data_IF_427431907503
#
_entry.id   IF_427431907503
#
_cell.length_a   1.000
_cell.length_b   1.000
_cell.length_c   1.000
_cell.angle_alpha   90.00
_cell.angle_beta   90.00
_cell.angle_gamma   90.00
#
_symmetry.space_group_name_H-M   'P 1'
#
loop_
_entity.id
_entity.type
_entity.pdbx_description
1 polymer ?
#
# COMPACT_ATOMS: atom_id res chain seq x y z
N UNK A 1 13.66 35.02 -35.44
CA UNK A 1 12.85 34.35 -36.67
C UNK A 1 13.30 32.86 -36.49
N UNK A 2 12.79 32.03 -35.65
CA UNK A 2 12.20 30.40 -36.16
C UNK A 2 13.23 29.53 -36.53
N UNK A 3 13.49 28.24 -35.32
CA UNK A 3 13.46 27.30 -35.56
C UNK A 3 15.50 27.15 -35.56
N UNK A 4 15.95 25.73 -34.75
CA UNK A 4 15.59 24.35 -34.52
C UNK A 4 16.50 23.88 -35.38
N UNK A 5 17.20 22.50 -35.18
CA UNK A 5 16.75 20.95 -34.35
C UNK A 5 18.07 20.61 -33.58
N UNK A 6 18.04 19.58 -32.65
CA UNK A 6 19.07 18.27 -31.96
C UNK A 6 20.14 18.20 -32.47
N UNK A 7 20.27 17.58 -31.29
CA UNK A 7 21.25 16.34 -31.87
C UNK A 7 22.70 16.40 -31.55
N UNK A 8 23.41 15.42 -30.29
CA UNK A 8 24.54 14.65 -30.99
C UNK A 8 25.63 15.40 -30.40
N UNK A 9 26.26 14.70 -29.03
CA UNK A 9 27.90 13.93 -29.00
C UNK A 9 28.99 14.95 -28.98
N UNK A 10 29.58 15.03 -27.75
CA UNK A 10 31.15 15.38 -28.06
C UNK A 10 31.72 16.36 -28.44
N UNK A 11 32.75 17.30 -28.37
CA UNK A 11 34.04 17.47 -27.62
C UNK A 11 34.48 18.56 -27.33
N UNK A 12 34.87 19.53 -26.26
CA UNK A 12 35.53 20.61 -26.41
C UNK A 12 36.95 20.77 -25.28
N UNK A 13 37.46 19.57 -24.97
CA UNK A 13 38.83 20.17 -25.06
C UNK A 13 39.62 20.59 -25.72
N UNK A 14 39.31 22.25 -25.37
CA UNK A 14 40.23 23.10 -26.41
C UNK A 14 40.44 24.57 -26.26
N UNK A 15 40.38 24.86 -24.94
CA UNK A 15 40.66 25.96 -24.34
C UNK A 15 41.44 26.07 -23.31
N UNK A 16 42.35 25.11 -23.07
CA UNK A 16 43.43 25.01 -22.02
C UNK A 16 45.29 25.24 -22.46
N UNK A 17 45.28 26.58 -23.34
CA UNK A 17 46.42 26.58 -23.71
C UNK A 17 46.53 28.53 -23.52
N UNK A 18 46.01 29.23 -23.03
CA UNK A 18 46.20 30.57 -22.83
C UNK A 18 45.88 31.12 -21.06
N UNK A 19 46.71 30.97 -20.44
CA UNK A 19 46.76 31.84 -18.84
C UNK A 19 47.32 30.88 -18.16
N UNK A 20 48.90 31.21 -18.55
CA UNK A 20 50.31 30.99 -17.87
C UNK A 20 51.28 31.89 -18.45
N UNK A 21 51.01 33.30 -17.45
CA UNK A 21 51.74 34.42 -17.38
C UNK A 21 52.08 34.38 -16.53
N UNK A 22 53.10 34.10 -15.71
CA UNK A 22 53.63 34.69 -14.08
C UNK A 22 53.41 36.46 -13.78
N UNK A 23 52.30 36.47 -12.98
CA UNK A 23 51.86 37.34 -12.38
C UNK A 23 52.93 38.31 -11.93
N UNK A 24 53.31 39.27 -11.97
CA UNK A 24 54.42 40.10 -11.23
C UNK A 24 54.08 40.59 -9.90
N UNK A 25 55.23 40.87 -9.11
CA UNK A 25 54.22 41.22 -7.96
C UNK A 25 54.19 42.51 -7.62
N UNK A 26 52.58 43.18 -7.77
CA UNK A 26 52.14 44.53 -7.71
C UNK A 26 51.30 45.09 -8.51
N UNK A 27 50.16 44.17 -8.77
CA UNK A 27 49.36 44.74 -9.01
C UNK A 27 47.86 43.51 -9.21
N UNK A 28 47.06 44.77 -8.23
CA UNK A 28 45.79 43.70 -7.72
C UNK A 28 44.83 43.36 -8.93
N UNK A 29 44.24 42.09 -8.63
CA UNK A 29 43.32 41.61 -9.63
C UNK A 29 42.57 42.89 -10.35
N UNK A 30 42.44 42.80 -11.33
CA UNK A 30 41.40 43.93 -11.86
C UNK A 30 39.78 43.55 -12.02
N UNK A 31 38.85 44.62 -11.79
CA UNK A 31 37.79 44.66 -11.35
C UNK A 31 37.32 43.43 -11.69
N UNK A 32 37.38 43.45 -13.13
CA UNK A 32 36.82 42.46 -13.94
C UNK A 32 36.97 40.84 -13.36
N UNK A 33 38.53 40.46 -12.94
CA UNK A 33 39.05 39.86 -12.89
C UNK A 33 38.55 39.31 -11.34
N UNK A 34 37.95 40.03 -10.65
CA UNK A 34 37.32 40.09 -8.80
C UNK A 34 36.39 39.27 -8.93
N UNK A 35 35.00 39.88 -10.09
CA UNK A 35 34.16 39.64 -10.48
C UNK A 35 33.88 38.04 -10.93
N UNK A 36 34.59 37.67 -11.69
CA UNK A 36 34.49 36.24 -12.39
C UNK A 36 34.89 35.88 -11.63
N UNK A 37 36.01 35.79 -10.39
CA UNK A 37 36.19 35.16 -8.84
C UNK A 37 35.25 34.68 -8.20
N UNK A 38 34.74 36.32 -7.99
CA UNK A 38 33.29 35.97 -7.30
C UNK A 38 32.44 35.29 -7.73
N UNK A 39 31.95 35.37 -9.01
CA UNK A 39 30.76 34.86 -9.67
C UNK A 39 31.01 33.19 -9.61
N UNK A 40 32.24 32.62 -10.02
CA UNK A 40 32.55 31.85 -9.86
C UNK A 40 32.82 30.56 -8.45
N UNK A 41 32.85 31.44 -7.73
CA UNK A 41 32.98 31.16 -5.98
C UNK A 41 31.50 30.71 -5.78
N UNK A 42 30.53 31.94 -6.11
CA UNK A 42 29.00 31.79 -5.91
C UNK A 42 28.64 30.92 -6.80
N UNK A 43 29.25 30.52 -7.80
CA UNK A 43 28.66 28.95 -8.41
C UNK A 43 29.16 27.89 -8.06
N UNK A 44 30.37 27.75 -7.69
CA UNK A 44 30.73 26.62 -6.80
C UNK A 44 30.23 26.45 -5.58
N UNK A 45 30.14 27.42 -4.43
CA UNK A 45 29.13 27.65 -3.50
C UNK A 45 27.75 27.00 -3.65
N UNK A 46 27.36 27.81 -4.62
CA UNK A 46 25.84 27.18 -4.88
C UNK A 46 25.57 25.74 -5.56
N UNK A 47 26.65 25.06 -5.93
CA UNK A 47 26.81 23.90 -6.61
C UNK A 47 27.14 22.58 -5.07
N UNK A 48 28.07 23.76 -4.03
CA UNK A 48 28.05 22.68 -2.63
C UNK A 48 27.07 22.59 -1.49
N UNK A 49 26.26 23.51 -1.81
CA UNK A 49 24.88 24.15 -1.11
C UNK A 49 23.69 22.59 -1.10
N UNK A 50 23.80 22.40 -2.46
CA UNK A 50 22.72 21.35 -3.13
C UNK A 50 22.60 19.64 -2.41
N UNK A 51 23.27 19.46 -1.48
CA UNK A 51 23.47 17.83 -0.99
C UNK A 51 23.79 18.13 0.72
N UNK A 52 22.57 18.50 1.55
CA UNK A 52 22.73 17.93 3.07
C UNK A 52 21.82 18.92 3.61
N UNK A 53 20.74 18.19 2.87
CA UNK A 53 19.20 18.31 3.39
C UNK A 53 19.49 16.98 4.03
N UNK A 54 19.21 17.02 5.59
CA UNK A 54 18.68 15.67 6.42
C UNK A 54 18.13 15.02 5.77
N UNK A 55 17.70 13.83 5.87
CA UNK A 55 16.88 12.75 5.00
C UNK A 55 15.52 13.10 5.63
N UNK A 56 14.61 13.84 4.92
CA UNK A 56 13.69 14.21 5.54
C UNK A 56 12.26 12.78 4.93
N UNK A 57 12.07 12.81 6.22
CA UNK A 57 10.94 11.34 6.59
C UNK A 57 9.86 12.12 5.71
N UNK A 58 9.78 11.16 4.23
CA UNK A 58 8.08 11.64 3.38
C UNK A 58 7.12 10.58 5.16
N UNK A 59 6.28 11.51 4.66
CA UNK A 59 5.12 10.26 5.80
C UNK A 59 4.18 9.75 4.48
N UNK A 60 3.67 8.25 4.39
CA UNK A 60 2.99 7.74 3.87
C UNK A 60 1.80 7.14 4.12
N UNK A 61 0.50 7.89 4.10
CA UNK A 61 -1.34 6.62 4.81
C UNK A 61 -1.36 6.18 3.69
N UNK A 62 -1.53 4.72 4.00
CA UNK A 62 -1.88 3.28 3.21
C UNK A 62 -3.40 3.03 3.52
N UNK A 63 -4.30 3.21 2.79
CA UNK A 63 -5.34 2.37 2.92
C UNK A 63 -5.90 1.35 1.80
N UNK A 64 -7.14 0.36 2.48
CA UNK A 64 -7.57 -0.81 1.71
C UNK A 64 -8.48 -0.75 1.70
N UNK A 65 -9.29 -0.74 0.86
CA UNK A 65 -10.75 -1.82 0.80
C UNK A 65 -10.64 -2.91 -0.12
N UNK A 66 -10.78 -4.06 1.02
CA UNK A 66 -11.04 -4.17 2.31
C UNK A 66 -10.46 -4.03 3.67
N UNK A 67 -10.17 -3.64 4.36
CA UNK A 67 -9.12 -3.01 5.72
C UNK A 67 -8.50 -4.49 6.37
N UNK A 68 -7.49 -4.29 6.70
CA UNK A 68 -6.78 -5.16 7.06
C UNK A 68 -6.14 -6.35 6.34
N UNK A 69 -5.69 -5.56 5.05
CA UNK A 69 -4.59 -6.25 3.77
C UNK A 69 -3.01 -6.06 4.31
N UNK A 70 -2.30 -7.14 3.92
CA UNK A 70 -0.80 -7.73 4.50
C UNK A 70 0.14 -6.49 3.06
N UNK A 71 1.27 -6.08 4.03
CA UNK A 71 1.75 -5.08 3.70
C UNK A 71 3.82 -5.50 3.75
N UNK A 72 4.02 -5.01 2.11
CA UNK A 72 5.26 -5.90 2.17
C UNK A 72 6.11 -4.54 1.36
N UNK A 73 6.78 -3.96 2.18
CA UNK A 73 7.45 -2.73 1.64
C UNK A 73 9.20 -3.02 1.00
N UNK A 74 9.81 -2.80 0.03
CA UNK A 74 10.96 -3.37 -0.71
C UNK A 74 11.21 -4.97 -0.21
N UNK A 75 10.43 -5.79 0.03
CA UNK A 75 10.46 -7.06 0.45
C UNK A 75 10.25 -7.30 1.69
N UNK A 76 10.22 -6.46 2.57
CA UNK A 76 10.10 -6.54 3.59
C UNK A 76 8.54 -6.64 4.36
N UNK A 77 8.41 -7.50 4.70
CA UNK A 77 6.89 -7.81 5.65
C UNK A 77 6.98 -6.69 6.68
N UNK A 78 5.29 -5.80 6.73
CA UNK A 78 5.41 -5.02 7.84
C UNK A 78 4.73 -5.93 8.65
N UNK A 79 4.45 -5.34 10.19
CA UNK A 79 4.47 -5.92 11.00
C UNK A 79 2.41 -5.66 11.23
N UNK A 80 2.07 -4.25 10.31
CA UNK A 80 0.66 -3.73 10.74
C UNK A 80 0.26 -4.07 9.36
N UNK A 81 -1.19 -3.83 9.57
CA UNK A 81 -1.92 -4.59 8.38
C UNK A 81 -2.41 -3.29 7.84
N UNK A 82 -3.57 -2.75 6.58
CA UNK A 82 -3.57 -1.24 6.28
C UNK A 82 -5.35 -1.28 7.18
N UNK A 83 -5.60 0.05 7.52
CA UNK A 83 -4.96 1.22 7.45
C UNK A 83 -3.73 1.21 8.53
N UNK A 84 -2.49 1.87 7.51
CA UNK A 84 -1.22 2.06 8.20
C UNK A 84 -0.88 3.44 7.59
N UNK A 85 -0.05 4.42 8.67
CA UNK A 85 0.73 5.14 8.50
C UNK A 85 2.26 4.59 8.69
N UNK A 86 3.16 5.23 7.29
CA UNK A 86 4.42 5.31 7.48
C UNK A 86 5.38 6.42 7.89
N UNK A 87 5.70 6.49 9.31
CA UNK A 87 6.37 7.92 9.60
C UNK A 87 7.52 7.74 8.83
N UNK A 88 8.50 6.99 8.75
CA UNK A 88 10.23 7.28 8.54
C UNK A 88 10.02 6.30 7.03
N UNK A 89 9.45 7.17 6.02
CA UNK A 89 10.32 6.61 4.64
C UNK A 89 11.08 7.59 3.67
N UNK A 90 11.97 6.82 3.28
CA UNK A 90 13.16 7.58 2.79
C UNK A 90 12.66 7.96 1.37
N UNK A 91 12.89 9.51 0.91
CA UNK A 91 12.49 9.69 -0.70
C UNK A 91 13.29 8.36 -2.02
N UNK A 92 12.62 8.35 -2.96
CA UNK A 92 13.39 7.42 -3.61
C UNK A 92 12.12 6.75 -4.41
N UNK A 93 12.45 5.86 -5.64
CA UNK A 93 11.41 4.77 -5.94
C UNK A 93 11.30 3.07 -5.10
N UNK A 94 10.07 2.88 -4.90
CA UNK A 94 10.19 1.98 -4.13
C UNK A 94 8.77 0.91 -4.44
N UNK A 95 8.76 -0.12 -3.73
CA UNK A 95 7.83 -0.92 -4.41
C UNK A 95 7.15 -1.77 -2.93
N UNK A 96 5.46 -1.48 -3.76
CA UNK A 96 4.97 -2.23 -2.41
C UNK A 96 3.94 -2.85 -2.83
N UNK A 97 4.30 -4.39 -2.37
CA UNK A 97 3.29 -5.45 -2.30
C UNK A 97 1.98 -5.43 -1.86
N UNK A 98 0.91 -5.40 -2.19
CA UNK A 98 0.01 -5.47 -1.04
C UNK A 98 -1.10 -6.56 -1.22
N UNK A 99 -1.66 -7.63 -0.17
CA UNK A 99 -2.32 -8.48 -0.11
C UNK A 99 -3.18 -8.77 0.82
N UNK A 100 -4.52 -9.05 0.43
CA UNK A 100 -5.59 -9.53 1.14
C UNK A 100 -6.03 -10.67 0.28
N UNK A 101 -6.71 -11.84 1.81
CA UNK A 101 -7.14 -12.93 1.84
C UNK A 101 -8.94 -12.81 0.83
N UNK A 102 -8.80 -13.77 -0.01
CA UNK A 102 -9.59 -13.73 -1.04
C UNK A 102 -9.82 -12.49 -2.23
N UNK A 103 -8.64 -11.54 -2.77
CA UNK A 103 -8.43 -10.93 -3.12
C UNK A 103 -7.15 -11.14 -3.89
N UNK A 104 -7.19 -10.56 -5.58
CA UNK A 104 -5.87 -10.50 -6.26
C UNK A 104 -4.88 -9.69 -5.37
N UNK A 105 -3.37 -10.07 -6.02
CA UNK A 105 -2.32 -9.36 -5.31
C UNK A 105 -2.23 -8.50 -6.31
N UNK A 106 -2.01 -6.97 -5.37
CA UNK A 106 -1.43 -5.89 -6.20
C UNK A 106 0.28 -5.38 -6.13
N UNK A 107 0.92 -5.06 -7.54
CA UNK A 107 2.40 -4.33 -7.17
C UNK A 107 1.87 -3.15 -7.56
N UNK A 108 2.83 -2.03 -6.63
CA UNK A 108 2.70 -0.82 -6.92
C UNK A 108 4.47 -0.15 -6.63
N UNK A 109 4.43 0.19 -8.12
CA UNK A 109 6.04 1.55 -7.74
C UNK A 109 5.47 2.74 -7.54
N UNK A 110 5.84 3.31 -6.59
CA UNK A 110 6.03 4.27 -5.72
C UNK A 110 7.10 5.10 -5.80
N UNK A 111 6.82 6.61 -6.53
CA UNK A 111 8.06 7.40 -6.46
C UNK A 111 8.31 8.75 -5.27
N UNK A 112 8.40 8.62 -4.43
CA UNK A 112 8.03 9.33 -2.98
C UNK A 112 9.58 10.47 -3.19
N UNK A 113 8.66 11.48 -3.13
CA UNK A 113 9.35 12.82 -2.76
C UNK A 113 10.24 13.00 -1.22
N UNK A 114 11.41 14.11 -1.14
CA UNK A 114 11.61 14.34 0.23
C UNK A 114 11.13 15.28 0.84
N UNK A 115 10.15 14.44 2.22
CA UNK A 115 9.35 15.68 3.31
C UNK A 115 7.57 15.73 2.82
N UNK A 116 7.71 14.60 1.50
CA UNK A 116 6.33 14.36 1.24
C UNK A 116 5.07 13.72 2.22
N UNK A 117 4.34 14.44 1.98
CA UNK A 117 3.08 13.52 2.76
C UNK A 117 1.81 12.89 2.14
N UNK A 118 1.88 12.18 2.10
CA UNK A 118 0.69 11.68 0.51
C UNK A 118 -0.36 10.61 1.12
N UNK A 119 -1.15 10.27 0.71
CA UNK A 119 -2.16 9.20 1.24
C UNK A 119 -2.09 8.17 -0.18
N UNK A 120 -2.52 6.81 0.03
CA UNK A 120 -2.14 5.90 -0.88
C UNK A 120 -4.04 4.94 -0.76
N UNK A 121 -4.90 4.96 -1.40
CA UNK A 121 -6.01 4.13 -1.10
C UNK A 121 -6.32 3.19 -2.16
N UNK A 122 -5.90 2.24 -1.99
CA UNK A 122 -5.97 0.62 -2.53
C UNK A 122 -7.22 -0.54 -2.87
N UNK A 123 -7.94 -0.11 -3.87
CA UNK A 123 -8.80 -0.80 -3.82
C UNK A 123 -9.00 -2.39 -4.65
N UNK A 124 -9.30 -3.25 -4.00
CA UNK A 124 -8.82 -4.55 -4.67
C UNK A 124 -9.92 -4.84 -4.83
N UNK A 125 -9.22 -5.38 -6.61
CA UNK A 125 -9.98 -5.96 -7.58
C UNK A 125 -10.31 -7.67 -6.62
N UNK A 126 -11.52 -8.19 -6.74
CA UNK A 126 -12.14 -9.74 -6.55
C UNK A 126 -11.09 -10.67 -7.61
N UNK A 127 -10.47 -11.33 -6.90
CA UNK A 127 -10.23 -12.62 -7.55
C UNK A 127 -11.51 -13.90 -8.27
N UNK A 128 -12.57 -13.22 -7.31
CA UNK A 128 -13.80 -14.16 -8.09
C UNK A 128 -14.71 -12.99 -8.29
N UNK A 129 -15.77 -14.02 -8.97
CA UNK A 129 -17.08 -13.77 -9.37
C UNK A 129 -18.29 -14.09 -8.00
N UNK A 130 -18.92 -13.21 -7.91
CA UNK A 130 -20.01 -13.55 -7.43
C UNK A 130 -21.49 -13.91 -7.59
N UNK A 131 -21.84 -14.98 -8.37
CA UNK A 131 -23.31 -15.23 -8.75
C UNK A 131 -24.06 -15.59 -7.43
N UNK A 132 -25.11 -15.00 -7.53
CA UNK A 132 -26.29 -15.09 -6.75
C UNK A 132 -26.95 -16.05 -7.36
N UNK A 133 -28.26 -17.13 -6.69
CA UNK A 133 -28.43 -18.25 -7.42
C UNK A 133 -29.81 -18.06 -6.63
N UNK A 134 -30.49 -17.41 -7.12
CA UNK A 134 -32.34 -17.05 -6.71
C UNK A 134 -33.21 -17.98 -6.68
N UNK A 135 -32.88 -19.15 -8.19
CA UNK A 135 -33.95 -20.00 -8.28
C UNK A 135 -33.60 -21.71 -7.23
N UNK A 136 -32.19 -21.60 -7.44
CA UNK A 136 -32.20 -23.22 -6.62
C UNK A 136 -31.96 -23.12 -4.86
N UNK A 137 -32.49 -24.32 -4.10
CA UNK A 137 -32.35 -23.55 -2.90
C UNK A 137 -30.96 -24.92 -2.84
N UNK A 138 -30.00 -25.92 -3.68
CA UNK A 138 -29.28 -26.22 -3.24
C UNK A 138 -28.41 -26.17 -4.46
N UNK A 139 -27.05 -25.76 -4.31
CA UNK A 139 -26.01 -26.38 -5.70
C UNK A 139 -24.85 -27.42 -5.22
N UNK A 140 -24.15 -27.51 -6.05
CA UNK A 140 -23.14 -28.58 -5.84
C UNK A 140 -21.78 -27.65 -6.55
N UNK A 141 -21.18 -26.74 -5.59
CA UNK A 141 -19.85 -26.45 -6.12
C UNK A 141 -18.19 -27.49 -5.98
N UNK A 142 -17.67 -28.29 -6.83
CA UNK A 142 -17.08 -29.44 -6.90
C UNK A 142 -17.08 -30.68 -5.26
N UNK A 143 -18.08 -31.21 -5.98
CA UNK A 143 -18.30 -32.29 -4.67
C UNK A 143 -19.15 -31.80 -3.91
N UNK A 144 -18.87 -30.46 -3.11
CA UNK A 144 -19.67 -29.88 -2.04
C UNK A 144 -21.02 -29.50 -2.30
N UNK A 145 -21.66 -29.93 -1.27
CA UNK A 145 -23.43 -28.98 -1.21
C UNK A 145 -23.55 -27.71 -0.70
N UNK A 146 -24.06 -27.19 -0.82
CA UNK A 146 -24.02 -25.85 -0.21
C UNK A 146 -25.89 -25.18 -0.90
N UNK A 147 -26.42 -24.73 0.18
CA UNK A 147 -27.34 -24.15 0.55
C UNK A 147 -27.10 -22.64 0.44
N UNK A 148 -28.15 -21.86 -0.96
CA UNK A 148 -28.12 -20.53 -1.58
C UNK A 148 -28.56 -20.21 -0.34
N UNK A 149 -29.59 -19.93 0.28
CA UNK A 149 -30.04 -19.34 1.17
C UNK A 149 -29.16 -17.38 1.60
N UNK A 150 -29.50 -16.23 1.57
CA UNK A 150 -28.78 -15.41 1.77
C UNK A 150 -27.29 -15.29 1.77
N UNK A 151 -26.86 -16.20 0.83
CA UNK A 151 -25.50 -15.86 0.62
C UNK A 151 -24.83 -15.51 -1.26
N UNK A 152 -23.69 -15.00 -0.85
CA UNK A 152 -23.18 -14.82 -2.35
C UNK A 152 -22.22 -15.87 -2.11
N UNK A 153 -21.97 -16.92 -3.72
CA UNK A 153 -20.32 -17.60 -3.58
C UNK A 153 -19.68 -16.61 -4.47
N UNK A 154 -18.20 -16.75 -3.74
CA UNK A 154 -17.34 -16.55 -4.29
C UNK A 154 -16.34 -17.37 -5.11
N UNK A 155 -16.48 -17.44 -6.17
CA UNK A 155 -15.92 -18.67 -6.67
C UNK A 155 -14.84 -17.88 -7.95
N UNK A 156 -13.44 -18.35 -7.57
CA UNK A 156 -12.14 -18.13 -8.22
C UNK A 156 -12.38 -17.69 -10.41
N UNK A 157 -12.01 -16.68 -10.38
CA UNK A 157 -11.76 -16.33 -11.86
C UNK A 157 -11.30 -17.72 -12.81
N UNK A 158 -11.93 -18.07 -13.68
CA UNK A 158 -11.71 -19.26 -14.61
C UNK A 158 -13.02 -19.83 -15.32
N UNK A 159 -12.66 -21.25 -16.38
CA UNK A 159 -13.59 -21.68 -17.40
C UNK A 159 -14.58 -23.29 -15.99
N UNK A 160 -15.64 -23.10 -16.13
CA UNK A 160 -16.18 -23.66 -15.47
C UNK A 160 -17.48 -24.55 -16.22
N UNK A 161 -17.56 -25.80 -15.93
CA UNK A 161 -18.54 -26.62 -16.48
C UNK A 161 -19.59 -26.36 -15.79
N UNK A 162 -20.84 -26.31 -16.01
CA UNK A 162 -21.97 -25.22 -15.58
C UNK A 162 -23.37 -26.75 -15.81
N UNK A 163 -23.57 -27.77 -15.13
CA UNK A 163 -24.92 -28.55 -15.61
C UNK A 163 -25.81 -28.34 -14.35
N UNK A 164 -27.18 -27.65 -14.70
CA UNK A 164 -28.45 -27.65 -13.79
C UNK A 164 -28.95 -29.58 -14.04
N UNK A 165 -29.51 -30.11 -13.03
CA UNK A 165 -30.50 -31.36 -13.01
C UNK A 165 -31.19 -30.90 -12.18
N UNK A 166 -32.37 -30.57 -12.63
CA UNK A 166 -33.86 -30.81 -11.56
C UNK A 166 -32.87 -29.27 -10.80
N UNK A 167 -33.62 -29.66 -9.13
CA UNK A 167 -33.21 -28.57 -8.68
C UNK A 167 -31.82 -28.46 -8.32
N UNK A 168 -30.76 -29.10 -8.55
CA UNK A 168 -29.01 -28.95 -8.53
C UNK A 168 -28.53 -28.25 -9.28
N UNK A 169 -27.75 -27.34 -9.12
CA UNK A 169 -27.02 -26.85 -9.96
C UNK A 169 -25.70 -27.49 -9.86
N UNK A 170 -24.49 -28.15 -11.07
CA UNK A 170 -23.50 -28.84 -9.98
C UNK A 170 -22.31 -27.63 -11.08
N UNK A 171 -21.70 -27.31 -10.23
CA UNK A 171 -20.58 -26.36 -11.02
C UNK A 171 -19.60 -26.68 -10.88
N UNK A 172 -18.39 -26.97 -11.65
CA UNK A 172 -17.00 -27.87 -11.86
C UNK A 172 -16.03 -26.92 -12.38
N UNK A 173 -15.16 -26.75 -11.88
CA UNK A 173 -14.06 -25.98 -12.47
C UNK A 173 -13.33 -26.92 -13.38
N UNK A 174 -12.60 -26.06 -14.12
CA UNK A 174 -12.25 -26.87 -15.74
C UNK A 174 -10.74 -26.59 -15.92
N UNK A 175 -9.66 -27.36 -15.65
CA UNK A 175 -8.34 -26.94 -15.93
C UNK A 175 -8.09 -26.39 -17.21
N UNK A 176 -7.28 -25.09 -17.10
CA UNK A 176 -7.26 -24.40 -18.36
C UNK A 176 -6.46 -25.06 -19.74
N UNK A 177 -5.67 -26.18 -19.12
CA UNK A 177 -4.73 -26.95 -20.27
C UNK A 177 -5.30 -28.20 -20.74
N UNK A 178 -6.87 -28.49 -20.30
CA UNK A 178 -7.66 -29.94 -20.40
C UNK A 178 -7.49 -30.11 -22.16
N UNK A 179 -7.86 -29.00 -23.24
CA UNK A 179 -8.17 -29.32 -24.50
C UNK A 179 -6.40 -29.61 -24.71
N UNK A 180 -5.07 -29.11 -24.10
CA UNK A 180 -3.97 -30.19 -24.31
C UNK A 180 -3.72 -31.30 -24.33
N UNK A 181 -4.30 -31.45 -23.11
CA UNK A 181 -4.64 -33.28 -22.56
C UNK A 181 -5.47 -34.17 -23.47
N UNK A 182 -5.98 -33.38 -23.58
CA UNK A 182 -7.22 -33.96 -24.90
C UNK A 182 -6.58 -34.13 -26.24
N UNK A 183 -5.98 -33.56 -26.49
CA UNK A 183 -4.73 -33.36 -28.05
C UNK A 183 -3.53 -34.22 -27.79
N UNK A 184 -3.26 -34.19 -26.88
CA UNK A 184 -2.18 -35.41 -26.46
C UNK A 184 -2.67 -37.30 -26.57
N UNK A 185 -3.79 -37.26 -25.62
CA UNK A 185 -4.53 -38.11 -25.58
C UNK A 185 -5.07 -38.99 -26.92
N UNK A 186 -5.25 -38.03 -27.93
CA UNK A 186 -5.16 -38.42 -29.52
C UNK A 186 -3.99 -38.55 -30.54
N UNK A 187 -3.02 -37.47 -30.37
CA UNK A 187 -2.14 -37.64 -30.74
C UNK A 187 -0.90 -38.43 -30.80
N UNK A 188 -0.60 -39.10 -29.48
CA UNK A 188 0.38 -40.04 -29.06
C UNK A 188 0.15 -41.17 -29.41
N UNK A 189 -1.13 -41.92 -29.72
CA UNK A 189 -1.70 -43.33 -29.93
C UNK A 189 -1.30 -43.06 -31.47
N UNK A 190 -1.51 -42.27 -32.35
CA UNK A 190 -1.20 -42.03 -33.88
C UNK A 190 0.84 -41.82 -34.09
N UNK A 191 0.66 -40.88 -33.70
CA UNK A 191 2.37 -40.73 -33.74
C UNK A 191 3.00 -41.94 -33.04
N UNK A 192 2.07 -43.09 -32.48
CA UNK A 192 3.08 -44.20 -31.74
C UNK A 192 3.34 -45.16 -32.61
N UNK A 193 1.86 -45.16 -33.05
CA UNK A 193 1.64 -46.08 -34.57
C UNK A 193 2.52 -45.80 -35.57
N UNK A 194 2.60 -44.39 -36.12
CA UNK A 194 3.52 -44.53 -37.48
C UNK A 194 4.90 -44.26 -36.89
N UNK A 195 5.26 -44.36 -35.62
CA UNK A 195 6.67 -44.40 -35.01
C UNK A 195 7.07 -46.55 -35.48
N UNK A 196 5.81 -47.18 -34.91
CA UNK A 196 5.94 -48.42 -34.81
C UNK A 196 6.03 -49.32 -36.90
N UNK A 197 5.73 -48.56 -37.39
CA UNK A 197 5.55 -48.89 -38.76
C UNK A 197 6.57 -48.23 -39.19
N UNK A 198 7.43 -47.09 -38.99
CA UNK A 198 8.77 -46.91 -39.27
C UNK A 198 9.65 -48.02 -38.59
N UNK A 199 9.48 -48.45 -37.37
CA UNK A 199 10.36 -49.50 -37.04
C UNK A 199 10.27 -50.96 -37.72
N UNK A 200 8.79 -51.44 -37.75
CA UNK A 200 8.60 -52.60 -38.35
C UNK A 200 9.29 -52.15 -39.99
N UNK A 201 9.65 -51.50 -40.59
CA UNK A 201 10.14 -51.49 -42.14
C UNK A 201 11.26 -51.76 -42.21
N UNK A 202 12.12 -50.23 -40.84
CA UNK A 202 13.54 -50.65 -41.10
C UNK A 202 13.93 -52.19 -40.20
N UNK A 203 13.46 -53.28 -39.72
CA UNK A 203 13.33 -54.30 -39.34
C UNK A 203 13.21 -55.49 -40.54
N UNK A 204 12.27 -55.05 -41.44
CA UNK A 204 12.10 -55.79 -42.46
C UNK A 204 13.10 -55.62 -43.59
N UNK A 205 13.46 -54.53 -43.84
CA UNK A 205 14.49 -53.95 -45.07
C UNK A 205 15.61 -53.28 -44.00
N UNK A 206 16.70 -54.00 -43.58
CA UNK A 206 17.73 -53.82 -42.98
C UNK A 206 18.64 -52.86 -43.61
N UNK A 207 19.13 -52.03 -43.57
CA UNK A 207 20.37 -51.34 -44.23
C UNK A 207 21.97 -51.53 -43.47
N UNK A 208 22.98 -51.90 -44.34
CA UNK A 208 24.36 -51.76 -44.05
C UNK A 208 24.54 -50.29 -43.31
N UNK A 209 24.02 -49.91 -41.71
CA UNK A 209 24.26 -48.85 -41.35
C UNK A 209 24.73 -49.23 -40.20
N UNK A 210 25.67 -48.51 -39.04
CA UNK A 210 25.93 -48.72 -37.24
C UNK A 210 25.08 -49.12 -36.65
N UNK A 211 23.72 -48.10 -36.85
CA UNK A 211 22.54 -47.99 -36.03
C UNK A 211 21.43 -48.95 -36.81
N UNK A 212 20.41 -49.60 -36.24
CA UNK A 212 19.77 -50.68 -36.19
C UNK A 212 18.58 -50.12 -37.23
N UNK A 213 18.31 -49.00 -36.17
CA UNK A 213 17.23 -48.37 -36.32
C UNK A 213 17.89 -46.77 -37.44
N UNK A 214 16.56 -46.29 -38.50
CA UNK A 214 17.10 -45.40 -39.19
C UNK A 214 16.86 -44.27 -38.51
N UNK A 215 18.07 -42.69 -38.55
CA UNK A 215 17.30 -41.31 -37.97
C UNK A 215 16.00 -40.83 -37.39
N UNK A 216 14.93 -41.50 -38.65
CA UNK A 216 14.06 -40.91 -38.75
C UNK A 216 13.16 -41.65 -37.56
N UNK A 217 13.14 -43.12 -37.28
CA UNK A 217 12.61 -43.80 -36.10
C UNK A 217 13.16 -43.64 -35.01
N UNK A 218 14.31 -42.89 -34.87
CA UNK A 218 14.67 -42.83 -33.62
C UNK A 218 14.42 -41.41 -33.29
N UNK A 219 13.88 -40.19 -33.94
CA UNK A 219 13.45 -39.44 -33.80
C UNK A 219 11.79 -39.30 -33.64
N UNK A 220 11.54 -39.88 -34.22
CA UNK A 220 9.59 -40.07 -34.31
C UNK A 220 9.53 -40.73 -33.02
N UNK A 221 10.35 -41.48 -32.62
CA UNK A 221 10.19 -41.74 -30.48
C UNK A 221 10.78 -41.42 -30.15
N UNK A 222 11.80 -40.24 -30.35
CA UNK A 222 12.10 -39.29 -29.37
C UNK A 222 11.06 -37.88 -29.27
N UNK A 223 10.14 -38.00 -30.26
CA UNK A 223 9.11 -37.09 -30.11
C UNK A 223 7.98 -37.76 -29.21
N UNK A 224 7.68 -38.77 -29.43
CA UNK A 224 6.75 -39.47 -28.28
C UNK A 224 7.05 -39.30 -26.84
N UNK A 225 8.37 -39.74 -26.65
CA UNK A 225 9.02 -39.75 -25.45
C UNK A 225 9.02 -38.34 -24.88
N UNK A 226 9.42 -37.23 -25.47
CA UNK A 226 9.12 -35.87 -24.95
C UNK A 226 7.02 -35.57 -24.86
N UNK A 227 6.26 -35.88 -25.88
CA UNK A 227 5.12 -36.05 -25.86
C UNK A 227 4.41 -36.43 -24.57
N UNK A 228 5.04 -37.62 -24.02
CA UNK A 228 4.44 -38.65 -22.96
C UNK A 228 5.17 -37.93 -21.69
N UNK A 229 5.95 -37.42 -21.63
CA UNK A 229 6.67 -36.58 -20.58
C UNK A 229 5.67 -35.18 -20.51
N UNK A 230 5.12 -34.19 -21.13
CA UNK A 230 4.90 -33.13 -21.20
C UNK A 230 3.27 -33.64 -20.65
N UNK A 231 2.74 -34.61 -21.23
CA UNK A 231 1.20 -35.30 -20.67
C UNK A 231 1.50 -35.64 -19.53
N UNK A 232 2.36 -36.10 -18.88
CA UNK A 232 2.50 -36.30 -17.57
C UNK A 232 2.60 -35.18 -16.37
N UNK A 233 3.42 -34.09 -16.89
CA UNK A 233 3.35 -32.81 -16.24
C UNK A 233 2.27 -31.92 -15.96
N UNK A 234 1.74 -32.07 -17.10
CA UNK A 234 -0.08 -31.88 -17.14
C UNK A 234 -0.90 -32.14 -16.43
N UNK A 235 -1.15 -33.58 -16.13
CA UNK A 235 -1.97 -34.63 -15.75
C UNK A 235 -1.86 -34.18 -13.94
N UNK A 236 -0.35 -33.66 -13.64
CA UNK A 236 0.52 -33.36 -12.32
C UNK A 236 -0.02 -32.28 -11.94
N UNK A 237 -0.17 -31.37 -12.86
CA UNK A 237 -0.56 -29.85 -12.98
C UNK A 237 -2.07 -29.92 -12.82
N UNK A 238 -3.03 -31.04 -12.95
CA UNK A 238 -4.19 -31.02 -13.07
C UNK A 238 -4.61 -31.34 -11.71
N UNK A 239 -4.37 -32.24 -11.40
CA UNK A 239 -4.29 -32.77 -10.28
C UNK A 239 -4.10 -31.58 -8.53
N UNK A 240 -2.81 -30.78 -9.11
CA UNK A 240 -2.83 -29.70 -7.80
C UNK A 240 -3.87 -28.51 -8.14
N UNK A 241 -3.94 -28.38 -9.48
CA UNK A 241 -4.89 -27.48 -9.50
C UNK A 241 -6.66 -27.86 -8.99
N UNK A 242 -6.66 -28.93 -9.06
CA UNK A 242 -8.23 -29.67 -8.41
C UNK A 242 -8.52 -29.66 -7.01
N UNK A 243 -6.96 -29.83 -6.51
CA UNK A 243 -6.70 -30.04 -4.98
C UNK A 243 -6.88 -28.61 -4.44
N UNK A 244 -6.39 -27.69 -5.14
CA UNK A 244 -6.35 -26.07 -4.62
C UNK A 244 -7.54 -25.75 -4.83
N UNK A 245 -8.38 -26.00 -5.72
CA UNK A 245 -9.59 -25.10 -5.74
C UNK A 245 -10.35 -24.85 -4.42
N UNK A 246 -10.91 -23.82 -4.23
CA UNK A 246 -11.59 -23.46 -3.05
C UNK A 246 -12.78 -21.86 -3.28
N UNK A 247 -13.48 -22.30 -3.35
CA UNK A 247 -14.47 -21.24 -3.27
C UNK A 247 -14.89 -20.75 -1.80
N UNK A 248 -15.43 -19.50 -1.13
CA UNK A 248 -15.50 -18.87 -0.02
C UNK A 248 -17.11 -18.48 -0.36
N UNK A 249 -17.97 -18.01 0.93
CA UNK A 249 -18.94 -17.58 0.92
C UNK A 249 -19.05 -16.07 1.35
N UNK A 250 -19.23 -14.71 1.17
CA UNK A 250 -19.48 -13.56 1.52
C UNK A 250 -21.20 -13.56 1.49
N UNK A 251 -21.11 -12.80 2.92
CA UNK A 251 -22.44 -12.65 3.38
C UNK A 251 -23.31 -11.52 2.87
N UNK A 252 -23.98 -11.76 2.45
CA UNK A 252 -24.95 -10.26 1.82
C UNK A 252 -24.54 -9.17 2.92
N UNK A 253 -25.09 -9.84 3.93
CA UNK A 253 -25.57 -8.70 5.20
C UNK A 253 -24.37 -8.01 5.46
N UNK A 254 -22.99 -8.80 5.47
CA UNK A 254 -21.86 -7.67 5.62
C UNK A 254 -21.10 -7.17 4.68
N UNK A 255 -21.71 -7.12 3.63
CA UNK A 255 -21.18 -5.92 2.72
C UNK A 255 -20.79 -4.79 2.62
N UNK A 256 -20.27 -3.87 1.86
CA UNK A 256 -19.41 -3.02 2.16
C UNK A 256 -20.49 -1.69 1.68
N UNK A 257 -21.26 -2.15 0.88
CA UNK A 257 -22.71 -1.68 0.51
C UNK A 257 -23.93 -1.29 1.64
N UNK A 258 -23.85 -2.17 2.26
CA UNK A 258 -24.95 -2.51 3.84
C UNK A 258 -24.73 -1.77 4.97
N UNK A 259 -23.02 -1.65 5.11
CA UNK A 259 -22.43 -0.89 6.22
C UNK A 259 -22.57 0.43 5.96
N UNK A 260 -21.95 1.12 4.96
CA UNK A 260 -22.34 2.27 3.97
C UNK A 260 -23.93 2.84 4.56
N UNK A 261 -24.90 1.62 4.44
CA UNK A 261 -26.39 1.93 4.44
C UNK A 261 -26.91 2.07 5.68
N UNK A 262 -26.38 1.43 6.89
CA UNK A 262 -26.22 1.73 8.17
C UNK A 262 -25.82 2.63 8.63
N UNK A 263 -24.23 2.61 8.54
CA UNK A 263 -23.92 4.42 8.91
C UNK A 263 -24.56 5.61 8.52
N UNK A 264 -25.26 5.67 7.22
CA UNK A 264 -26.19 6.69 7.14
C UNK A 264 -27.02 6.93 7.67
N UNK A 265 -27.91 6.07 8.15
CA UNK A 265 -28.97 5.65 8.61
C UNK A 265 -28.50 5.97 10.59
N UNK A 266 -27.58 5.40 10.75
CA UNK A 266 -27.22 6.02 12.20
C UNK A 266 -26.94 7.06 12.26
N UNK A 267 -26.09 7.98 11.31
CA UNK A 267 -26.13 9.80 11.13
C UNK A 267 -26.90 10.48 11.18
N UNK A 268 -28.24 10.16 10.69
CA UNK A 268 -30.08 10.45 10.72
C UNK A 268 -30.40 10.08 12.41
N UNK A 269 -30.14 9.37 13.27
CA UNK A 269 -30.54 9.30 14.49
C UNK A 269 -29.38 10.45 15.54
N UNK A 270 -28.33 10.28 14.75
CA UNK A 270 -27.23 11.46 15.79
C UNK A 270 -27.48 12.79 15.53
N UNK A 271 -28.28 13.23 14.22
CA UNK A 271 -28.77 14.13 14.17
C UNK A 271 -30.00 14.69 14.75
N UNK A 272 -30.58 13.33 14.96
CA UNK A 272 -32.09 14.21 15.90
C UNK A 272 -31.92 13.79 17.33
N UNK A 273 -30.87 13.98 18.18
CA UNK A 273 -29.99 14.46 19.20
C UNK A 273 -30.01 12.62 20.15
N UNK A 274 -30.10 11.88 19.69
CA UNK A 274 -30.36 10.56 20.17
C UNK A 274 -29.12 9.78 20.40
N UNK A 275 -28.35 10.44 21.58
CA UNK A 275 -27.09 9.79 21.37
C UNK A 275 -26.91 8.26 21.98
N UNK A 276 -27.42 8.50 22.72
CA UNK A 276 -27.63 6.32 22.88
C UNK A 276 -27.80 5.10 22.37
N UNK A 277 -29.10 5.92 21.55
CA UNK A 277 -29.11 4.69 20.20
C UNK A 277 -28.29 5.00 18.93
N UNK A 278 -27.99 5.59 18.64
CA UNK A 278 -26.78 6.61 17.91
C UNK A 278 -25.66 5.59 18.15
N UNK A 279 -25.00 5.79 19.61
CA UNK A 279 -23.75 4.68 20.58
C UNK A 279 -24.35 2.62 20.04
N UNK A 280 -25.28 2.87 20.44
CA UNK A 280 -25.74 1.58 20.39
C UNK A 280 -25.98 1.06 18.52
N UNK A 281 -26.03 1.63 17.70
CA UNK A 281 -26.25 1.02 16.28
C UNK A 281 -24.63 1.53 15.56
N UNK A 282 -24.24 2.19 16.23
CA UNK A 282 -22.38 2.35 15.99
C UNK A 282 -21.48 1.53 16.34
N UNK A 283 -22.13 0.89 17.56
CA UNK A 283 -21.45 -0.68 18.13
C UNK A 283 -21.77 -1.88 17.11
N UNK A 284 -22.73 -1.91 16.41
CA UNK A 284 -23.30 -2.82 15.69
C UNK A 284 -22.13 -2.50 14.36
N UNK A 285 -22.20 -1.55 13.62
CA UNK A 285 -21.00 -1.44 12.64
C UNK A 285 -19.51 -1.83 12.99
N UNK A 286 -19.21 -1.39 14.14
CA UNK A 286 -18.16 -1.82 14.52
C UNK A 286 -17.84 -3.43 14.87
N UNK A 287 -18.57 -4.33 14.85
CA UNK A 287 -19.18 -5.72 15.33
C UNK A 287 -18.95 -6.36 14.40
N UNK A 288 -20.09 -5.95 13.41
CA UNK A 288 -20.42 -6.98 12.05
C UNK A 288 -19.67 -6.23 10.78
N UNK A 289 -19.14 -5.09 11.08
CA UNK A 289 -18.09 -5.14 9.14
C UNK A 289 -17.19 -4.76 9.37
N UNK A 290 -16.51 -5.08 10.22
CA UNK A 290 -14.99 -5.16 10.71
C UNK A 290 -14.06 -4.94 9.98
N UNK A 291 -14.09 -4.87 8.57
CA UNK A 291 -12.66 -4.97 7.29
C UNK A 291 -13.32 -3.81 6.83
N UNK A 292 -14.58 -2.81 6.94
CA UNK A 292 -15.01 -1.74 6.22
C UNK A 292 -14.62 -0.19 6.74
N UNK A 293 -14.39 0.70 5.81
CA UNK A 293 -14.14 2.18 5.94
C UNK A 293 -15.00 2.62 7.50
N UNK A 294 -15.82 1.94 7.40
CA UNK A 294 -17.01 2.77 9.02
C UNK A 294 -16.46 2.46 10.03
N UNK A 295 -15.77 1.20 9.93
CA UNK A 295 -15.52 1.16 11.59
C UNK A 295 -14.94 1.98 12.04
N UNK A 296 -13.52 2.86 11.68
CA UNK A 296 -12.50 3.87 12.52
C UNK A 296 -13.81 5.20 12.10
N UNK A 297 -14.62 5.37 11.15
CA UNK A 297 -15.55 6.30 10.64
C UNK A 297 -16.35 6.35 12.36
N UNK A 298 -17.02 4.93 11.89
CA UNK A 298 -18.22 4.96 13.92
C UNK A 298 -17.37 5.14 15.09
N UNK A 299 -15.88 4.72 15.23
CA UNK A 299 -15.04 4.91 16.19
C UNK A 299 -15.14 6.21 16.65
N UNK A 300 -14.50 7.26 15.65
CA UNK A 300 -14.71 8.82 15.47
C UNK A 300 -15.86 9.32 16.46
N UNK A 301 -17.21 8.50 15.66
CA UNK A 301 -18.58 9.14 16.00
C UNK A 301 -18.80 8.57 17.64
N UNK A 302 -18.41 7.53 18.22
CA UNK A 302 -18.48 6.85 19.11
C UNK A 302 -17.65 7.86 20.33
N UNK A 303 -16.34 8.47 20.12
CA UNK A 303 -15.55 9.27 20.46
C UNK A 303 -15.96 10.30 20.97
N UNK A 304 -16.38 10.89 19.73
CA UNK A 304 -17.50 12.38 19.95
C UNK A 304 -18.35 11.95 21.31
N UNK A 305 -19.35 11.37 21.09
CA UNK A 305 -20.63 11.04 21.60
C UNK A 305 -19.99 10.96 23.72
N UNK A 306 -19.11 10.07 23.23
CA UNK A 306 -18.55 10.18 24.85
C UNK A 306 -18.28 11.21 25.42
N UNK A 307 -17.31 12.17 24.32
CA UNK A 307 -16.65 13.15 25.03
C UNK A 307 -18.12 14.65 25.50
N UNK A 308 -19.04 14.53 24.61
CA UNK A 308 -19.97 15.23 24.50
C UNK A 308 -21.01 14.76 26.09
N UNK A 309 -20.75 13.15 26.31
CA UNK A 309 -21.55 13.18 27.68
C UNK A 309 -20.70 13.18 28.66
N UNK A 310 -19.59 14.03 28.85
CA UNK A 310 -18.16 14.06 29.49
C UNK A 310 -17.30 12.93 30.05
N UNK A 311 -17.69 11.52 29.13
CA UNK A 311 -17.13 10.38 29.62
C UNK A 311 -15.66 10.59 28.87
N UNK A 312 -14.69 11.33 29.36
CA UNK A 312 -13.35 11.46 29.08
C UNK A 312 -12.37 10.41 28.66
N UNK A 313 -12.49 9.72 29.60
CA UNK A 313 -11.43 8.19 29.70
C UNK A 313 -11.77 7.66 28.51
N UNK A 314 -12.88 7.30 28.26
CA UNK A 314 -13.51 6.19 26.94
C UNK A 314 -13.54 7.21 25.54
N UNK A 315 -13.90 8.36 26.04
CA UNK A 315 -13.28 8.84 24.56
C UNK A 315 -11.77 9.33 23.78
N UNK A 316 -10.98 9.24 25.31
CA UNK A 316 -9.77 9.25 24.73
C UNK A 316 -9.06 7.84 24.30
N UNK A 317 -9.48 6.60 24.83
CA UNK A 317 -9.06 5.54 24.79
C UNK A 317 -9.69 5.16 23.05
N UNK A 318 -11.12 5.69 22.62
CA UNK A 318 -11.40 5.45 21.66
C UNK A 318 -10.67 6.61 20.05
N UNK A 319 -10.19 7.37 20.47
CA UNK A 319 -9.13 8.56 20.14
C UNK A 319 -7.96 7.79 19.58
N UNK A 320 -7.31 7.35 20.73
CA UNK A 320 -6.04 6.49 20.85
C UNK A 320 -6.25 5.11 19.69
N UNK A 321 -6.83 4.39 19.94
CA UNK A 321 -7.34 3.21 18.93
C UNK A 321 -7.67 3.38 17.39
N UNK A 322 -8.07 4.81 17.39
CA UNK A 322 -8.20 5.42 15.83
C UNK A 322 -6.52 5.90 15.47
N UNK A 323 -6.03 6.62 16.21
CA UNK A 323 -4.70 6.47 15.63
C UNK A 323 -3.65 5.62 15.47
N UNK A 324 -3.47 4.29 16.27
CA UNK A 324 -3.12 3.33 16.55
C UNK A 324 -2.69 2.34 15.41
N UNK A 325 -4.58 2.10 15.20
CA UNK A 325 -5.01 0.86 14.59
C UNK A 325 -5.73 1.11 13.63
N UNK A 326 -6.27 2.34 13.56
CA UNK A 326 -6.56 2.57 11.94
C UNK A 326 -6.43 4.63 11.76
N UNK A 327 -5.20 4.42 11.09
CA UNK A 327 -4.56 5.62 11.58
C UNK A 327 -4.91 6.11 9.66
N UNK A 328 -6.23 6.58 9.55
CA UNK A 328 -6.70 7.01 8.11
C UNK A 328 -6.24 9.07 8.15
N UNK A 329 -5.86 8.99 7.13
CA UNK A 329 -5.17 10.22 6.37
C UNK A 329 -6.65 11.68 6.91
N UNK A 330 -7.61 11.36 6.60
CA UNK A 330 -8.87 12.24 6.95
C UNK A 330 -9.26 12.26 7.98
N UNK A 331 -9.04 11.30 9.17
CA UNK A 331 -9.13 11.25 10.49
C UNK A 331 -7.85 11.26 11.40
N UNK A 332 -6.79 11.19 11.07
CA UNK A 332 -5.64 11.04 12.20
C UNK A 332 -5.51 12.21 12.58
N UNK A 333 -5.53 13.03 11.89
CA UNK A 333 -4.93 14.70 12.50
C UNK A 333 -6.33 15.28 13.44
N UNK A 334 -7.22 14.59 12.99
CA UNK A 334 -8.85 15.54 13.81
C UNK A 334 -8.94 14.78 14.95
N UNK A 335 -8.39 12.76 14.87
CA UNK A 335 -8.25 12.50 16.23
C UNK A 335 -7.41 13.04 17.09
N UNK A 336 -6.37 13.14 16.52
CA UNK A 336 -4.93 13.84 17.30
C UNK A 336 -5.35 14.65 17.97
N UNK A 337 -6.06 16.31 17.47
CA UNK A 337 -6.71 17.30 18.01
C UNK A 337 -7.72 16.97 18.88
N UNK A 338 -8.68 16.50 18.67
CA UNK A 338 -9.94 15.66 19.75
C UNK A 338 -9.01 15.23 20.78
N UNK A 339 -8.52 14.07 20.33
CA UNK A 339 -7.59 13.26 21.68
C UNK A 339 -6.96 14.44 22.70
N UNK A 340 -6.27 15.65 22.21
CA UNK A 340 -5.78 16.50 23.11
C UNK A 340 -6.42 17.42 23.73
N UNK A 341 -7.27 18.05 22.77
CA UNK A 341 -8.69 18.57 23.91
C UNK A 341 -9.30 17.54 25.11
N UNK A 342 -9.48 16.04 24.49
CA UNK A 342 -9.89 15.54 25.81
C UNK A 342 -9.08 15.33 27.21
N UNK A 343 -7.60 15.27 27.04
CA UNK A 343 -6.82 15.32 27.90
C UNK A 343 -6.52 16.63 28.58
N UNK A 344 -6.79 18.10 27.91
CA UNK A 344 -7.29 19.00 28.36
C UNK A 344 -8.64 19.19 29.36
N UNK A 345 -9.80 18.46 29.00
CA UNK A 345 -10.63 18.40 29.74
C UNK A 345 -10.52 17.54 30.64
N UNK A 346 -9.43 17.02 30.93
CA UNK A 346 -9.03 15.89 31.96
C UNK A 346 -8.03 16.45 32.70
N UNK A 347 -7.46 17.60 32.40
CA UNK A 347 -6.07 18.55 33.20
C UNK A 347 -4.74 18.25 32.89
N UNK A 348 -4.70 17.20 31.92
CA UNK A 348 -3.17 17.17 31.65
C UNK A 348 -2.85 17.82 30.81
N UNK A 349 -2.38 18.99 30.43
CA UNK A 349 -2.28 20.01 29.53
C UNK A 349 -0.92 19.51 29.22
N UNK A 350 -0.21 19.12 29.71
CA UNK A 350 1.61 19.02 29.15
C UNK A 350 0.81 18.01 27.77
N UNK A 351 0.43 16.43 28.47
CA UNK A 351 0.19 15.86 27.28
C UNK A 351 -0.93 15.80 25.84
N UNK A 352 -1.24 16.88 26.52
CA UNK A 352 -2.39 17.81 25.52
C UNK A 352 -1.36 18.43 24.69
N UNK A 353 -0.80 19.21 24.71
CA UNK A 353 0.08 19.53 23.65
C UNK A 353 1.24 19.03 22.85
N UNK A 354 1.67 17.84 23.90
CA UNK A 354 2.51 16.95 22.79
C UNK A 354 1.83 15.86 21.92
N UNK A 355 0.64 15.45 22.29
CA UNK A 355 -0.66 14.87 21.18
C UNK A 355 -0.76 16.06 19.62
N UNK A 356 -0.59 17.71 19.57
CA UNK A 356 -0.99 18.50 18.83
C UNK A 356 0.89 18.17 17.98
N UNK A 357 1.90 17.66 18.80
CA UNK A 357 3.12 17.88 18.48
C UNK A 357 3.14 16.34 17.21
N UNK A 358 2.25 15.59 17.40
CA UNK A 358 2.42 14.43 16.66
C UNK A 358 1.19 14.80 15.66
N UNK A 359 1.03 15.64 15.22
CA UNK A 359 0.16 15.85 13.84
C UNK A 359 0.73 15.79 12.74
N UNK A 360 0.21 15.39 12.04
CA UNK A 360 1.10 15.46 10.09
C UNK A 360 0.52 16.34 9.50
N UNK A 361 -0.60 17.20 10.25
CA UNK A 361 -1.25 18.23 8.88
C UNK A 361 -1.46 17.84 7.50
N UNK A 362 -1.83 16.65 7.28
CA UNK A 362 -2.76 16.01 5.80
C UNK A 362 -3.63 17.07 5.76
N UNK A 363 -4.50 17.20 6.62
CA UNK A 363 -5.70 17.82 6.25
C UNK A 363 -5.82 18.81 6.46
N UNK A 364 -6.66 19.53 5.13
CA UNK A 364 -6.26 21.12 4.65
C UNK A 364 -6.83 22.04 5.84
N UNK A 365 -7.68 21.52 6.56
CA UNK A 365 -8.58 22.18 7.69
C UNK A 365 -7.26 22.68 8.81
N UNK A 366 -6.70 22.10 8.94
CA UNK A 366 -5.24 22.43 9.99
C UNK A 366 -4.13 22.83 9.59
N UNK A 367 -4.21 24.30 9.67
CA UNK A 367 -2.98 25.03 9.63
C UNK A 367 -2.07 24.71 10.48
N UNK A 368 -0.81 25.28 10.63
CA UNK A 368 0.47 25.50 11.41
C UNK A 368 -0.28 26.61 12.22
N UNK A 369 -0.36 27.59 11.92
CA UNK A 369 -0.77 28.74 12.44
C UNK A 369 -1.75 28.37 13.30
N UNK A 370 -2.91 27.55 13.03
CA UNK A 370 -4.20 27.24 13.45
C UNK A 370 -4.05 26.48 15.10
N UNK A 371 -3.08 25.68 14.70
CA UNK A 371 -2.70 24.31 15.67
C UNK A 371 -1.78 25.33 16.84
N UNK A 372 -1.04 26.17 16.52
CA UNK A 372 -0.34 27.01 17.30
C UNK A 372 -1.00 27.96 18.04
N UNK A 373 -1.62 28.47 17.96
CA UNK A 373 -2.86 29.08 17.99
C UNK A 373 -3.72 28.41 19.27
N UNK A 374 -3.87 27.17 19.10
CA UNK A 374 -4.86 26.28 19.76
C UNK A 374 -3.77 25.52 21.25
N UNK A 375 -2.54 25.40 21.15
CA UNK A 375 -1.71 25.51 21.51
C UNK A 375 -1.61 26.63 22.70
N UNK A 376 -1.52 27.41 22.49
CA UNK A 376 -1.65 29.06 22.95
C UNK A 376 -3.05 29.08 23.78
N UNK A 377 -3.77 28.66 23.33
CA UNK A 377 -5.09 28.39 24.48
C UNK A 377 -5.17 27.64 25.57
N UNK A 378 -4.71 26.63 25.13
CA UNK A 378 -4.43 24.89 26.00
C UNK A 378 -3.20 25.71 26.96
N UNK A 379 -2.32 26.60 26.71
CA UNK A 379 -1.38 27.09 27.40
C UNK A 379 -2.02 28.16 29.05
N UNK A 380 -2.87 29.01 28.17
CA UNK A 380 -3.23 30.33 28.75
C UNK A 380 -4.18 29.53 29.59
N UNK A 381 -5.23 28.61 29.65
CA UNK A 381 -6.11 27.46 30.61
C UNK A 381 -5.07 27.18 31.60
N UNK A 382 -3.72 26.46 31.02
CA UNK A 382 -3.14 26.28 32.30
C UNK A 382 -2.55 26.77 33.32
N UNK A 383 -2.17 27.91 32.98
CA UNK A 383 -1.00 29.21 33.82
C UNK A 383 -2.26 29.46 34.67
N UNK A 384 -3.80 29.82 34.24
CA UNK A 384 -4.96 30.28 34.55
C UNK A 384 -4.58 29.28 36.18
N UNK A 385 -4.57 28.06 36.03
CA UNK A 385 -5.01 27.01 36.72
C UNK A 385 -3.23 26.53 37.89
N UNK A 386 -2.54 27.13 37.32
CA UNK A 386 -1.19 26.60 38.24
C UNK A 386 -0.24 27.75 37.44
N UNK A 387 -0.03 28.56 38.45
CA UNK A 387 0.95 30.16 38.24
C UNK A 387 2.02 29.57 37.77
N UNK A 388 2.74 28.84 38.56
CA UNK A 388 4.59 28.19 38.66
C UNK A 388 4.73 27.62 37.11
N UNK A 389 3.47 27.16 36.43
CA UNK A 389 4.06 26.42 35.18
C UNK A 389 4.69 28.19 34.30
N UNK A 390 4.49 29.34 34.41
CA UNK A 390 4.99 30.42 33.90
C UNK A 390 6.65 30.28 33.88
N UNK A 391 6.71 30.14 35.63
CA UNK A 391 8.19 29.98 35.91
C UNK A 391 8.88 28.65 35.29
N UNK A 392 8.28 27.65 35.33
CA UNK A 392 8.94 26.93 34.44
C UNK A 392 9.67 26.60 33.06
N UNK A 393 8.10 27.24 32.14
CA UNK A 393 8.62 27.81 31.05
C UNK A 393 9.66 29.16 30.43
N UNK A 394 9.49 29.53 31.35
CA UNK A 394 10.85 30.81 31.10
C UNK A 394 12.38 30.16 31.53
N UNK A 395 12.34 29.45 32.63
CA UNK A 395 13.36 28.78 32.69
C UNK A 395 14.14 27.75 31.57
N UNK A 396 12.81 27.21 30.87
CA UNK A 396 13.13 26.34 29.77
C UNK A 396 13.61 27.04 28.17
N UNK A 397 12.59 28.15 28.19
CA UNK A 397 13.33 29.24 27.22
C UNK A 397 14.67 29.78 27.65
N UNK A 398 15.05 30.21 28.88
CA UNK A 398 16.48 30.43 29.17
C UNK A 398 17.57 29.49 28.61
N UNK A 399 17.11 27.92 29.17
CA UNK A 399 18.26 27.06 28.88
C UNK A 399 18.25 27.11 27.16
N UNK A 400 17.16 26.92 26.55
CA UNK A 400 17.13 26.98 25.03
C UNK A 400 18.11 28.08 24.65
N UNK A 401 17.64 29.10 25.07
CA UNK A 401 18.51 30.24 24.44
C UNK A 401 19.79 30.41 24.91
N UNK A 402 20.08 30.11 25.78
CA UNK A 402 21.54 29.24 26.36
C UNK A 402 22.10 28.52 25.64
N UNK A 403 21.76 27.48 24.90
CA UNK A 403 22.12 26.45 24.51
C UNK A 403 22.02 27.14 22.56
N UNK A 404 21.41 28.11 22.11
CA UNK A 404 21.62 28.45 21.26
C UNK A 404 22.38 29.69 20.97
N UNK A 405 23.00 30.47 22.21
CA UNK A 405 23.77 31.18 22.26
C UNK A 405 25.42 30.55 21.88
N UNK A 406 25.71 29.38 22.83
CA UNK A 406 26.98 28.41 22.83
C UNK A 406 27.09 27.54 21.99
N UNK A 407 25.89 27.10 20.75
CA UNK A 407 25.96 26.90 19.72
C UNK A 407 26.62 27.84 18.23
N UNK A 408 26.38 29.36 18.98
CA UNK A 408 26.14 30.32 17.67
C UNK A 408 27.64 30.50 18.17
N UNK A 409 28.78 30.48 19.30
CA UNK A 409 29.73 30.83 19.37
C UNK A 409 30.46 29.94 19.45
N UNK A 410 30.03 28.56 19.51
CA UNK A 410 31.15 27.07 19.00
C UNK A 410 31.53 27.44 17.17
N UNK A 411 30.25 28.17 16.72
CA UNK A 411 30.24 27.61 14.82
C UNK A 411 30.77 29.33 14.11
N UNK A 412 31.44 29.71 15.07
CA UNK A 412 32.20 31.05 15.18
C UNK A 412 33.76 30.61 15.32
N UNK A 413 34.29 29.94 14.64
CA UNK A 413 35.64 29.63 14.31
C UNK A 413 36.41 29.76 12.71
N UNK A 414 37.17 31.02 12.70
CA UNK A 414 37.20 31.24 11.30
C UNK A 414 37.65 30.27 9.94
N UNK A 415 37.00 30.66 8.88
CA UNK A 415 37.55 30.60 7.37
C UNK A 415 39.29 30.31 7.15
#
# INVERSE_FOLDING_TARGET
MICAFTTAGYPMLKYMKYFTEPIAPGKGLSIIGKTTLLLLLITLAAGAYAQNSAPQNSLLFITSSPMGAMVILDGNLLIEQTPLLLKTLSAGKRRLKISKEGFKEQTLKLNIAAGEIASLNIEFERGYFSPSFTEEKNIVIHKTNEDTSERLFNIQEGTYNIRRKKDILEIKPQFPQQGLINALNLTIPITLSFSALLAIKDILYPKDQVLKFSPATISSFSVNIAMIGIDVVLWLRRGKFKKNFSFTHEDLSRSESVAKAHYENVENILASGKLDEALHFYSIIINDYRETIYVPLSLYKIAKIHYIMGKYSLAALEFQLIIDKYPLAELYDKAQKDLAGVFVKQGLYEAGIEQLDEMVLFDPLFSREGIDYYRCEILERWLQKEKQVLDRLIESLDEIGAIIRRFKRNSSLPL
#
